data_IF_812592327175
#
_entry.id   IF_812592327175
#
_cell.length_a   1.000
_cell.length_b   1.000
_cell.length_c   1.000
_cell.angle_alpha   90.00
_cell.angle_beta   90.00
_cell.angle_gamma   90.00
#
_symmetry.space_group_name_H-M   'P 1'
#
loop_
_entity.id
_entity.type
_entity.pdbx_description
1 polymer ?
#
# COMPACT_ATOMS: atom_id res chain seq x y z
N UNK A 1 38.74 0.10 6.29
CA UNK A 1 38.99 0.19 4.36
C UNK A 1 38.06 0.56 4.04
N UNK A 2 38.26 1.93 3.29
CA UNK A 2 37.19 2.47 2.40
C UNK A 2 36.80 1.29 1.04
N UNK A 3 35.76 0.77 0.98
CA UNK A 3 35.42 -0.32 0.02
C UNK A 3 35.84 0.47 -1.33
N UNK A 4 36.25 0.18 -2.38
CA UNK A 4 36.31 0.77 -3.70
C UNK A 4 35.14 0.16 -4.21
N UNK A 5 34.93 1.83 -4.67
CA UNK A 5 33.19 1.83 -5.32
C UNK A 5 32.92 1.22 -6.12
N UNK A 6 32.29 -0.01 -7.00
CA UNK A 6 31.82 -1.06 -7.76
C UNK A 6 31.41 0.48 -8.71
N UNK A 7 32.41 0.17 -10.06
CA UNK A 7 31.99 0.68 -11.15
C UNK A 7 31.14 1.03 -11.78
N UNK A 8 30.18 2.65 -12.01
CA UNK A 8 28.51 2.37 -12.02
C UNK A 8 28.88 1.56 -13.08
N UNK A 9 27.47 0.69 -12.96
CA UNK A 9 26.68 -0.22 -14.16
C UNK A 9 26.24 0.16 -15.03
N UNK A 10 26.60 -0.36 -15.84
CA UNK A 10 25.85 0.30 -17.49
C UNK A 10 25.26 1.04 -17.87
N UNK A 11 24.19 0.66 -17.07
CA UNK A 11 22.96 1.45 -17.27
C UNK A 11 23.00 2.90 -16.86
N UNK A 12 23.81 3.01 -15.83
CA UNK A 12 23.84 4.24 -15.65
C UNK A 12 25.33 5.21 -16.36
N UNK A 13 25.59 5.12 -17.69
CA UNK A 13 26.57 5.55 -18.15
C UNK A 13 25.08 6.55 -19.09
N UNK A 14 25.68 8.05 -19.46
CA UNK A 14 24.91 8.64 -20.06
C UNK A 14 24.10 8.44 -21.90
N UNK A 15 25.30 6.92 -22.04
CA UNK A 15 25.12 6.64 -23.68
C UNK A 15 23.68 5.93 -23.44
N UNK A 16 23.50 4.91 -22.35
CA UNK A 16 22.82 4.13 -21.86
C UNK A 16 21.26 4.21 -21.90
N UNK A 17 21.47 5.98 -21.11
CA UNK A 17 20.52 7.00 -20.72
C UNK A 17 19.93 7.56 -21.81
N UNK A 18 20.88 7.73 -23.03
CA UNK A 18 19.96 8.26 -24.27
C UNK A 18 19.50 7.39 -25.13
N UNK A 19 20.35 6.00 -25.16
CA UNK A 19 19.48 5.06 -26.05
C UNK A 19 18.16 4.58 -25.17
N UNK A 20 17.97 4.47 -24.19
CA UNK A 20 16.68 4.31 -23.44
C UNK A 20 15.91 5.31 -23.67
N UNK A 21 16.04 6.58 -23.32
CA UNK A 21 15.00 7.49 -23.96
C UNK A 21 14.71 7.53 -25.43
N UNK A 22 15.56 7.84 -26.23
CA UNK A 22 15.54 7.32 -27.53
C UNK A 22 14.72 5.86 -27.89
N UNK A 23 14.76 4.75 -27.34
CA UNK A 23 13.74 3.50 -27.92
C UNK A 23 12.32 4.21 -26.68
N UNK A 24 12.14 4.72 -25.66
CA UNK A 24 11.11 5.17 -25.54
C UNK A 24 10.62 6.05 -26.03
N UNK A 25 10.61 7.16 -26.80
CA UNK A 25 10.27 8.13 -28.20
C UNK A 25 9.93 7.71 -29.01
N UNK A 26 10.56 6.78 -29.61
CA UNK A 26 10.33 5.67 -30.58
C UNK A 26 9.43 4.81 -30.77
N UNK A 27 8.81 4.26 -29.58
CA UNK A 27 7.89 3.72 -29.23
C UNK A 27 6.62 4.48 -28.87
N UNK A 28 6.82 5.29 -28.07
CA UNK A 28 5.57 6.91 -27.94
C UNK A 28 5.11 7.36 -29.77
N UNK A 29 5.93 7.52 -30.48
CA UNK A 29 5.75 7.94 -31.32
C UNK A 29 5.27 7.22 -32.66
N UNK A 30 5.27 5.76 -32.91
CA UNK A 30 4.67 4.94 -33.14
C UNK A 30 3.26 4.44 -32.75
N UNK A 31 2.58 4.82 -31.71
CA UNK A 31 1.11 4.00 -31.17
C UNK A 31 -0.09 4.92 -30.88
N UNK A 32 -0.01 6.04 -30.96
CA UNK A 32 -0.91 7.36 -30.76
C UNK A 32 -2.40 7.55 -30.55
N UNK A 33 -3.02 5.87 -30.82
CA UNK A 33 -4.33 5.56 -30.91
C UNK A 33 -5.17 4.44 -29.61
N UNK A 34 -4.49 3.32 -29.91
CA UNK A 34 -3.93 2.10 -28.88
C UNK A 34 -3.78 2.61 -27.38
N UNK A 35 -2.17 3.25 -27.20
CA UNK A 35 -1.93 4.21 -26.36
C UNK A 35 -2.59 4.51 -25.24
N UNK A 36 -3.69 5.27 -25.35
CA UNK A 36 -4.38 5.01 -24.48
C UNK A 36 -5.02 4.26 -23.44
N UNK A 37 -5.84 3.21 -24.61
CA UNK A 37 -6.09 2.22 -23.67
C UNK A 37 -5.42 1.20 -23.00
N UNK A 38 -3.86 0.84 -23.84
CA UNK A 38 -2.86 0.12 -23.18
C UNK A 38 -2.79 0.39 -22.07
N UNK A 39 -1.97 2.17 -21.87
CA UNK A 39 -1.02 2.83 -20.89
C UNK A 39 -2.55 2.56 -19.63
N UNK A 40 -3.96 3.24 -20.03
CA UNK A 40 -4.82 3.00 -18.90
C UNK A 40 -4.73 1.57 -18.36
N UNK A 41 -4.45 0.16 -18.94
CA UNK A 41 -4.56 -1.64 -18.48
C UNK A 41 -3.16 -1.34 -17.78
N UNK A 42 -2.03 -0.72 -18.45
CA UNK A 42 -0.86 -0.95 -18.08
C UNK A 42 -1.44 -0.47 -16.55
N UNK A 43 -1.52 0.90 -15.91
CA UNK A 43 -1.29 1.51 -14.35
C UNK A 43 -2.63 0.91 -14.42
N UNK A 44 -3.46 0.22 -14.37
CA UNK A 44 -4.72 -0.16 -13.84
C UNK A 44 -3.70 -1.96 -12.79
N UNK A 45 -3.05 -2.16 -13.89
CA UNK A 45 -2.48 -3.56 -13.46
C UNK A 45 -1.32 -3.42 -12.64
N UNK A 46 -0.51 -2.32 -12.71
CA UNK A 46 0.94 -1.87 -11.94
C UNK A 46 0.19 -1.48 -10.53
N UNK A 47 -1.11 -0.82 -10.62
CA UNK A 47 -1.49 -0.55 -9.24
C UNK A 47 -2.24 -1.44 -8.54
N UNK A 48 -2.96 -2.35 -9.43
CA UNK A 48 -3.22 -3.50 -8.70
C UNK A 48 -1.77 -4.54 -8.15
N UNK A 49 -1.31 -4.85 -9.00
CA UNK A 49 -0.35 -5.46 -8.37
C UNK A 49 0.71 -4.87 -7.20
N UNK A 50 0.62 -3.73 -6.95
CA UNK A 50 1.77 -3.17 -6.26
C UNK A 50 0.83 -3.03 -4.96
N UNK A 51 -0.65 -2.67 -4.78
CA UNK A 51 -1.56 -2.56 -3.40
C UNK A 51 -1.51 -4.05 -3.34
N UNK A 52 -1.85 -5.00 -4.16
CA UNK A 52 -2.12 -6.23 -3.48
C UNK A 52 -0.86 -7.51 -2.82
N UNK A 53 -0.03 -7.12 -3.66
CA UNK A 53 1.73 -7.40 -3.54
C UNK A 53 1.85 -6.66 -2.24
N UNK A 54 1.89 -5.54 -1.92
CA UNK A 54 1.87 -4.95 -0.49
C UNK A 54 0.97 -5.23 0.11
N UNK A 55 0.05 -5.50 0.14
CA UNK A 55 -0.79 -5.75 1.28
C UNK A 55 -0.96 -7.09 1.57
N UNK A 56 -0.59 -8.51 0.77
CA UNK A 56 -0.17 -9.69 1.11
C UNK A 56 1.28 -10.02 2.05
N UNK A 57 1.99 -9.40 1.50
CA UNK A 57 3.18 -9.18 1.96
C UNK A 57 3.45 -8.42 2.89
N UNK A 58 2.85 -7.20 3.63
CA UNK A 58 2.78 -6.37 4.61
C UNK A 58 2.17 -7.38 5.82
N UNK A 59 1.13 -7.64 5.59
CA UNK A 59 -0.09 -8.40 6.55
C UNK A 59 0.29 -9.83 6.92
N UNK A 60 0.72 -10.74 5.98
CA UNK A 60 1.15 -12.01 6.23
C UNK A 60 2.86 -12.48 6.14
N UNK A 61 2.86 -11.64 6.37
CA UNK A 61 4.64 -11.83 6.60
C UNK A 61 5.77 -10.70 7.52
N UNK A 62 5.65 -9.58 6.68
CA UNK A 62 6.22 -8.70 7.36
C UNK A 62 5.87 -8.47 8.60
N UNK A 63 4.56 -7.96 8.90
CA UNK A 63 3.90 -7.49 10.24
C UNK A 63 4.06 -8.56 10.77
N UNK A 64 3.96 -9.71 10.60
CA UNK A 64 3.96 -10.74 11.44
C UNK A 64 5.73 -11.09 12.13
N UNK A 65 6.56 -11.25 11.09
CA UNK A 65 7.69 -11.85 11.22
C UNK A 65 8.54 -10.74 12.05
N UNK A 66 8.06 -9.67 11.88
CA UNK A 66 8.79 -8.16 12.27
C UNK A 66 7.89 -7.88 13.94
N UNK A 67 6.94 -8.34 14.50
CA UNK A 67 5.95 -8.76 15.56
C UNK A 67 6.29 -9.66 16.48
N UNK A 68 6.87 -10.76 15.87
CA UNK A 68 7.92 -11.85 16.37
C UNK A 68 9.39 -11.94 16.84
N UNK A 69 10.03 -11.47 16.20
CA UNK A 69 11.45 -10.99 16.18
C UNK A 69 11.65 -9.84 16.63
N UNK A 70 10.85 -8.43 16.83
CA UNK A 70 11.54 -7.41 17.15
C UNK A 70 11.38 -6.89 18.56
N UNK A 71 12.31 -6.08 19.35
CA UNK A 71 11.62 -5.99 20.69
C UNK A 71 10.60 -5.28 20.68
N UNK A 72 9.27 -5.08 21.03
CA UNK A 72 7.79 -4.06 21.21
C UNK A 72 7.58 -2.95 20.78
N UNK A 73 8.62 -2.38 21.12
CA UNK A 73 8.68 -0.13 21.19
C UNK A 73 9.81 -0.17 19.60
N UNK A 74 10.81 -1.35 19.43
CA UNK A 74 11.36 -1.39 18.27
C UNK A 74 10.27 -1.83 16.76
N UNK A 75 9.57 -2.38 16.75
CA UNK A 75 8.30 -3.14 16.24
C UNK A 75 7.90 -1.82 16.04
N UNK A 76 7.22 -1.46 16.79
CA UNK A 76 6.27 0.17 17.12
C UNK A 76 6.61 1.39 15.84
N UNK A 77 7.89 1.50 16.54
CA UNK A 77 8.81 2.58 15.87
C UNK A 77 8.44 2.71 14.57
N UNK A 78 9.45 1.66 14.09
CA UNK A 78 9.09 0.84 12.62
C UNK A 78 7.65 1.04 11.85
N UNK A 79 7.27 0.43 12.36
CA UNK A 79 5.76 0.36 11.83
C UNK A 79 4.88 1.62 11.69
N UNK A 80 5.02 2.78 13.07
CA UNK A 80 4.91 3.83 12.66
C UNK A 80 5.17 4.77 11.68
N UNK A 81 6.35 4.19 10.60
CA UNK A 81 6.84 4.59 10.05
C UNK A 81 6.43 4.59 8.86
N UNK A 82 5.79 2.83 8.65
CA UNK A 82 5.98 2.09 7.72
C UNK A 82 4.36 2.42 6.91
N UNK A 83 3.53 2.33 8.15
CA UNK A 83 1.99 2.37 8.06
C UNK A 83 1.66 3.51 6.95
N UNK A 84 1.74 5.04 7.51
CA UNK A 84 1.38 5.85 6.58
C UNK A 84 1.92 6.21 5.12
N UNK A 85 2.88 5.69 4.50
CA UNK A 85 3.41 4.86 3.37
C UNK A 85 2.92 3.93 2.55
N UNK A 86 2.47 3.08 3.39
CA UNK A 86 1.56 1.41 2.71
C UNK A 86 0.16 2.41 2.14
N UNK A 87 -0.44 2.78 3.74
CA UNK A 87 -1.98 3.60 3.57
C UNK A 87 -1.61 4.18 2.48
N UNK A 88 -0.96 5.49 2.16
CA UNK A 88 -0.52 6.18 1.10
C UNK A 88 -0.69 5.71 -0.58
N UNK A 89 -0.01 4.91 -0.88
CA UNK A 89 0.18 3.58 -1.70
C UNK A 89 -1.16 3.17 -1.98
N UNK A 90 -1.79 2.75 -1.04
CA UNK A 90 -2.65 1.92 -1.60
C UNK A 90 -3.96 3.16 -2.27
N UNK A 91 -4.14 3.78 -1.26
CA UNK A 91 -5.30 5.30 -1.82
C UNK A 91 -4.82 5.54 -2.87
N UNK A 92 -3.33 5.63 -3.45
CA UNK A 92 -3.22 6.22 -4.96
C UNK A 92 -3.41 4.79 -6.03
N UNK A 93 -3.22 4.25 -5.58
CA UNK A 93 -3.25 2.88 -6.41
C UNK A 93 -4.97 2.69 -6.23
N UNK A 94 -5.48 3.05 -5.85
CA UNK A 94 -7.14 1.92 -5.57
C UNK A 94 -7.70 3.37 -6.32
N UNK A 95 -7.07 4.74 -6.39
CA UNK A 95 -7.60 6.22 -7.05
C UNK A 95 -7.19 5.73 -8.94
N UNK A 96 -6.09 4.99 -8.78
CA UNK A 96 -6.10 4.59 -10.15
C UNK A 96 -6.70 3.53 -10.42
N UNK A 97 -6.96 3.11 -10.09
CA UNK A 97 -7.90 1.22 -10.49
C UNK A 97 -9.11 1.76 -10.57
N UNK A 98 -9.69 3.04 -9.66
CA UNK A 98 -11.26 3.60 -10.04
C UNK A 98 -10.94 4.03 -11.54
N UNK A 99 -10.40 5.04 -11.87
CA UNK A 99 -9.90 5.59 -13.21
C UNK A 99 -9.81 4.96 -14.11
N UNK A 100 -9.70 3.79 -13.81
CA UNK A 100 -9.05 2.96 -15.06
C UNK A 100 -9.71 1.23 -15.27
N UNK A 101 -10.91 1.42 -14.46
CA UNK A 101 -11.98 0.69 -14.66
C UNK A 101 -12.72 0.16 -15.76
N UNK A 102 -13.06 1.14 -16.73
CA UNK A 102 -13.39 1.10 -17.73
C UNK A 102 -12.41 0.36 -19.00
N UNK A 103 -11.33 0.83 -19.27
CA UNK A 103 -10.35 0.11 -19.78
C UNK A 103 -10.28 -1.44 -19.57
N UNK A 104 -10.41 -1.76 -18.28
CA UNK A 104 -10.02 -2.92 -18.21
C UNK A 104 -11.42 -3.81 -18.15
N UNK A 105 -12.13 -2.91 -18.37
CA UNK A 105 -13.80 -3.78 -18.19
C UNK A 105 -14.24 -4.42 -19.49
N UNK A 106 -13.53 -4.35 -20.36
CA UNK A 106 -14.00 -4.76 -22.02
C UNK A 106 -15.27 -4.77 -22.49
N UNK A 107 -16.00 -3.49 -21.68
CA UNK A 107 -17.50 -3.02 -22.06
C UNK A 107 -18.71 -3.63 -21.30
N UNK A 108 -17.89 -4.41 -20.17
CA UNK A 108 -18.79 -5.35 -18.85
C UNK A 108 -19.51 -4.23 -18.05
N UNK A 109 -20.28 -4.73 -17.35
CA UNK A 109 -20.62 -3.70 -16.17
C UNK A 109 -19.78 -3.47 -14.93
N UNK A 110 -19.65 -2.22 -14.61
CA UNK A 110 -18.73 -1.30 -13.32
C UNK A 110 -19.06 -1.90 -12.26
N UNK A 111 -20.51 -2.71 -12.05
CA UNK A 111 -20.91 -2.33 -10.76
C UNK A 111 -20.28 -2.82 -9.86
N UNK A 112 -19.73 -3.99 -9.60
CA UNK A 112 -18.96 -4.93 -8.77
C UNK A 112 -17.44 -4.05 -8.60
N UNK A 113 -16.63 -3.91 -9.78
CA UNK A 113 -15.74 -3.73 -9.19
C UNK A 113 -15.89 -2.14 -8.47
N UNK A 114 -16.39 -1.05 -9.05
CA UNK A 114 -16.71 0.07 -8.48
C UNK A 114 -16.92 0.33 -6.99
N UNK A 115 -17.88 -0.92 -6.10
CA UNK A 115 -18.50 -1.53 -5.33
C UNK A 115 -16.85 -1.71 -4.31
N UNK A 116 -16.54 -2.91 -5.13
CA UNK A 116 -14.87 -3.58 -4.18
C UNK A 116 -13.78 -2.48 -4.33
N UNK A 117 -13.49 -1.87 -5.44
CA UNK A 117 -12.32 -0.98 -4.80
C UNK A 117 -12.83 0.28 -3.95
N UNK A 118 -13.94 0.97 -4.36
CA UNK A 118 -14.71 2.04 -3.23
C UNK A 118 -14.44 1.66 -1.91
N UNK A 119 -14.99 0.49 -1.35
CA UNK A 119 -14.80 0.21 -0.39
C UNK A 119 -13.56 0.02 -0.05
N UNK A 120 -12.45 -0.50 -0.46
CA UNK A 120 -11.90 -0.54 -0.35
C UNK A 120 -10.58 0.63 0.21
N UNK A 121 -11.15 1.57 -0.79
CA UNK A 121 -10.33 3.03 -0.98
C UNK A 121 -10.96 3.99 0.76
N UNK A 122 -12.23 3.33 0.89
CA UNK A 122 -12.68 4.20 2.03
C UNK A 122 -11.94 3.63 3.03
N UNK A 123 -11.67 2.23 3.17
CA UNK A 123 -11.54 1.67 4.60
C UNK A 123 -9.96 2.09 4.71
N UNK A 124 -9.04 2.42 3.55
CA UNK A 124 -7.96 3.01 3.30
C UNK A 124 -7.92 4.02 3.69
N UNK A 125 -8.67 5.01 3.31
CA UNK A 125 -8.88 6.36 3.89
C UNK A 125 -9.20 6.39 5.46
N UNK A 126 -9.81 5.91 6.04
CA UNK A 126 -10.32 5.89 7.62
C UNK A 126 -8.90 5.43 7.99
N UNK A 127 -8.45 4.27 8.04
CA UNK A 127 -6.88 4.22 8.40
C UNK A 127 -5.72 5.09 8.37
N UNK A 128 -5.77 5.63 7.07
CA UNK A 128 -4.56 7.12 6.77
C UNK A 128 -5.29 7.85 7.72
N UNK A 129 -6.21 8.36 7.49
CA UNK A 129 -6.46 10.07 8.18
C UNK A 129 -6.96 9.71 9.65
N UNK A 130 -7.68 8.41 10.26
CA UNK A 130 -8.19 8.64 11.78
C UNK A 130 -7.45 7.46 12.27
N UNK A 131 -7.42 6.04 11.95
CA UNK A 131 -7.21 4.63 12.57
C UNK A 131 -5.92 4.69 12.92
N UNK A 132 -5.35 4.75 12.13
CA UNK A 132 -3.39 4.20 12.18
C UNK A 132 -3.43 5.74 13.19
N UNK A 133 -3.12 7.04 12.50
CA UNK A 133 -2.95 7.60 13.33
C UNK A 133 -3.41 8.02 14.75
N UNK A 134 -4.49 8.10 15.24
CA UNK A 134 -4.94 7.68 16.48
C UNK A 134 -4.45 6.42 16.88
N UNK A 135 -4.20 5.31 16.65
CA UNK A 135 -3.55 3.99 17.57
C UNK A 135 -2.25 4.31 17.81
N UNK A 136 -1.32 5.01 16.54
CA UNK A 136 -0.07 5.23 16.70
C UNK A 136 0.47 6.30 17.52
N UNK A 137 -0.56 7.41 17.95
CA UNK A 137 -0.80 8.24 19.03
C UNK A 137 -0.26 7.78 20.23
N UNK A 138 -1.72 6.87 20.59
CA UNK A 138 -1.87 6.20 21.99
C UNK A 138 -0.45 5.27 22.37
N UNK A 139 0.01 4.48 21.30
CA UNK A 139 0.99 3.77 21.17
C UNK A 139 2.44 4.59 21.94
N UNK A 140 2.39 5.53 21.07
CA UNK A 140 4.27 6.13 21.62
C UNK A 140 3.43 6.84 23.39
N UNK A 141 2.61 7.73 23.64
CA UNK A 141 2.15 7.66 24.91
C UNK A 141 2.18 6.27 26.26
N UNK A 142 1.82 5.28 25.58
CA UNK A 142 2.07 4.21 26.51
C UNK A 142 3.74 3.88 26.26
N UNK A 143 4.47 3.76 25.41
CA UNK A 143 6.20 3.87 25.45
C UNK A 143 6.65 4.76 26.77
N UNK A 144 6.26 6.20 26.51
CA UNK A 144 6.54 7.36 27.21
C UNK A 144 6.29 6.97 28.84
N UNK A 145 4.88 6.68 28.74
CA UNK A 145 5.20 6.36 30.07
C UNK A 145 5.80 4.78 30.87
N UNK A 146 6.30 4.10 30.16
CA UNK A 146 6.75 2.70 30.27
C UNK A 146 8.13 3.03 30.28
N UNK A 147 8.88 4.01 29.64
CA UNK A 147 10.10 4.66 29.73
C UNK A 147 10.50 5.28 31.12
N UNK A 148 9.45 6.09 31.44
CA UNK A 148 9.17 6.66 32.77
C UNK A 148 9.23 5.48 33.89
N UNK A 149 8.71 4.58 33.83
CA UNK A 149 8.19 3.47 34.45
C UNK A 149 7.24 4.22 35.64
N UNK A 150 6.21 4.27 34.56
CA UNK A 150 4.71 4.48 35.39
C UNK A 150 4.25 3.49 34.47
N UNK A 151 3.90 2.30 34.68
CA UNK A 151 3.35 1.03 34.17
C UNK A 151 1.99 0.99 34.58
N UNK A 152 2.03 1.10 36.03
CA UNK A 152 1.38 0.91 36.97
C UNK A 152 0.01 2.26 37.42
N UNK A 153 0.47 3.76 36.72
CA UNK A 153 -0.77 4.54 36.58
C UNK A 153 -2.08 4.79 36.36
N UNK A 154 -2.45 5.30 36.33
CA UNK A 154 -4.12 5.30 35.55
C UNK A 154 -3.84 5.89 34.32
N UNK A 155 -3.06 7.01 33.98
CA UNK A 155 -2.69 7.28 33.13
C UNK A 155 -2.40 6.11 32.19
N UNK A 156 -1.68 5.37 32.29
CA UNK A 156 -1.22 4.42 31.58
C UNK A 156 -2.69 2.77 30.98
N UNK A 157 -2.87 3.11 32.13
CA UNK A 157 -4.46 1.75 31.92
C UNK A 157 -5.23 2.77 31.17
N UNK A 158 -5.31 3.64 31.27
CA UNK A 158 -6.67 4.49 29.89
C UNK A 158 -5.82 4.74 28.69
N UNK A 159 -4.34 4.85 28.67
CA UNK A 159 -3.68 4.67 27.08
C UNK A 159 -4.10 3.03 27.04
N UNK A 160 -3.72 1.97 27.78
CA UNK A 160 -3.66 0.36 27.11
C UNK A 160 -5.32 0.57 26.34
N UNK A 161 -5.98 0.97 27.56
CA UNK A 161 -7.80 0.33 27.52
C UNK A 161 -8.03 1.10 25.76
N UNK A 162 -7.69 2.35 25.34
CA UNK A 162 -7.70 2.81 24.16
C UNK A 162 -6.94 2.29 23.09
N UNK A 163 -5.11 1.57 23.49
CA UNK A 163 -5.00 0.92 21.91
C UNK A 163 -5.50 -0.08 21.58
N UNK A 164 -6.21 -0.93 22.30
CA UNK A 164 -6.84 -2.21 21.89
C UNK A 164 -7.50 -1.62 20.68
N UNK A 165 -8.89 -1.17 21.00
CA UNK A 165 -9.81 -0.96 19.74
C UNK A 165 -9.25 0.06 18.61
N UNK A 166 -8.07 0.73 18.92
CA UNK A 166 -7.89 1.77 17.74
C UNK A 166 -7.33 0.66 16.97
N UNK A 167 -6.34 -0.18 17.25
CA UNK A 167 -5.38 -1.37 16.85
C UNK A 167 -6.08 -2.33 16.15
N UNK A 168 -7.16 -2.55 16.52
CA UNK A 168 -8.73 -4.03 15.83
C UNK A 168 -8.97 -3.13 15.14
N UNK A 169 -9.53 -1.95 14.91
CA UNK A 169 -10.06 -1.19 14.12
C UNK A 169 -9.78 -1.02 12.80
N UNK A 170 -8.43 -0.44 12.97
CA UNK A 170 -7.26 -0.47 11.92
C UNK A 170 -6.88 -1.67 11.57
N UNK A 171 -6.71 -2.53 12.18
CA UNK A 171 -6.62 -3.54 11.68
C UNK A 171 -7.64 -4.67 10.77
N UNK A 172 -8.75 -4.73 11.03
CA UNK A 172 -10.17 -5.23 10.75
C UNK A 172 -10.58 -4.08 9.45
N UNK A 173 -10.01 -2.94 9.01
CA UNK A 173 -10.48 -1.74 8.14
C UNK A 173 -9.67 -2.14 6.84
N UNK A 174 -8.41 -3.00 7.66
CA UNK A 174 -7.59 -3.18 6.53
C UNK A 174 -7.78 -4.54 6.14
N UNK A 175 -8.09 -5.45 6.89
CA UNK A 175 -9.02 -6.71 6.16
C UNK A 175 -10.16 -6.73 5.17
N UNK A 176 -10.94 -5.29 5.46
CA UNK A 176 -12.02 -5.26 4.54
C UNK A 176 -11.43 -4.80 3.60
N UNK A 177 -10.67 -3.94 3.19
CA UNK A 177 -10.09 -3.58 2.22
C UNK A 177 -9.60 -4.57 1.23
N UNK A 178 -8.93 -5.34 2.08
CA UNK A 178 -7.77 -6.75 1.54
C UNK A 178 -9.14 -7.44 0.82
N UNK A 179 -10.23 -7.89 1.27
CA UNK A 179 -11.30 -8.76 0.57
C UNK A 179 -12.25 -7.97 -0.21
N UNK A 180 -12.25 -6.39 -0.20
CA UNK A 180 -12.31 -5.77 -1.22
C UNK A 180 -11.21 -5.95 -2.85
N UNK A 181 -9.92 -6.09 -2.21
CA UNK A 181 -9.14 -6.01 -3.76
C UNK A 181 -9.31 -7.19 -3.70
N UNK A 182 -9.50 -8.53 -2.94
CA UNK A 182 -10.00 -9.48 -3.66
C UNK A 182 -10.79 -9.92 -4.30
N UNK A 183 -12.10 -9.51 -3.89
CA UNK A 183 -12.96 -9.32 -5.14
C UNK A 183 -12.78 -8.93 -6.24
N UNK A 184 -12.35 -7.60 -6.45
CA UNK A 184 -11.82 -6.81 -7.64
C UNK A 184 -10.85 -8.07 -8.00
N UNK A 185 -9.63 -8.56 -7.88
CA UNK A 185 -8.96 -9.74 -8.59
C UNK A 185 -9.86 -10.93 -9.32
N UNK A 186 -10.50 -10.88 -8.61
CA UNK A 186 -11.84 -12.09 -8.72
C UNK A 186 -12.19 -12.16 -10.07
N UNK A 187 -12.82 -10.88 -9.94
CA UNK A 187 -13.16 -9.86 -11.10
C UNK A 187 -13.01 -9.58 -12.11
N UNK A 188 -11.71 -9.28 -12.00
CA UNK A 188 -10.57 -9.10 -13.35
C UNK A 188 -10.19 -10.47 -14.04
N UNK A 189 -10.13 -11.39 -13.38
CA UNK A 189 -9.65 -12.24 -13.72
C UNK A 189 -10.72 -13.19 -15.04
N UNK A 190 -12.09 -12.47 -14.55
CA UNK A 190 -13.43 -12.69 -15.61
C UNK A 190 -13.42 -11.96 -16.74
N UNK A 191 -12.68 -10.70 -16.59
CA UNK A 191 -12.93 -9.69 -17.69
C UNK A 191 -11.56 -10.07 -18.31
N UNK A 192 -10.86 -10.70 -18.28
CA UNK A 192 -9.80 -10.95 -19.37
C UNK A 192 -10.08 -12.03 -20.18
N UNK A 193 -11.21 -12.79 -19.57
CA UNK A 193 -11.98 -14.26 -20.23
C UNK A 193 -12.43 -13.69 -21.58
N UNK A 194 -13.03 -12.64 -21.68
CA UNK A 194 -14.41 -12.25 -22.64
C UNK A 194 -13.60 -11.75 -23.59
#
# INVERSE_FOLDING_TARGET
DPQAWVPPAIWNTPAFRAASIATALALAAAGSRQLGARMAIFAHLISFGSLFGSMIYTTFFAGITMFKNLPRQTFGRLQSKLFPIYFKLHAASLCVMLGTLRAVASGGSLTRPVYACGSALLFTLLNLFYLEPQSTKVMFTRYDLENEGKQESDEYKVAAKKFGPLHGMSSLANLGALIGVIAHSWWLGGAFMQ
#
